data_IF_490244544407
#
_entry.id   IF_490244544407
#
_cell.length_a   1.000
_cell.length_b   1.000
_cell.length_c   1.000
_cell.angle_alpha   90.00
_cell.angle_beta   90.00
_cell.angle_gamma   90.00
#
_symmetry.space_group_name_H-M   'P 1'
#
loop_
_entity.id
_entity.type
_entity.pdbx_description
1 polymer ?
#
# COMPACT_ATOMS: atom_id res chain seq x y z
N UNK A 1 1.76 -19.56 1.23
CA UNK A 1 1.61 -18.51 0.41
C UNK A 1 1.48 -17.26 1.51
N UNK A 2 2.18 -16.05 1.38
CA UNK A 2 1.74 -14.85 2.37
C UNK A 2 1.45 -14.43 1.21
N UNK A 3 0.00 -13.60 2.19
CA UNK A 3 -0.74 -12.11 1.33
C UNK A 3 -0.16 -10.68 2.40
N UNK A 4 -0.52 -10.00 1.65
CA UNK A 4 0.14 -8.73 2.04
C UNK A 4 -1.63 -7.80 1.88
N UNK A 5 -2.05 -6.86 2.96
CA UNK A 5 -3.45 -6.82 3.02
C UNK A 5 -4.27 -7.69 4.31
N UNK A 6 -3.70 -8.60 4.38
CA UNK A 6 -4.62 -9.13 5.61
C UNK A 6 -3.64 -10.02 6.58
N UNK A 7 -4.49 -10.31 7.61
CA UNK A 7 -4.20 -10.75 9.33
C UNK A 7 -4.00 -12.31 9.18
N UNK A 8 -2.90 -13.05 9.71
CA UNK A 8 -3.29 -14.15 9.75
C UNK A 8 -3.64 -15.49 8.76
N UNK A 9 -5.00 -16.43 9.38
CA UNK A 9 -5.14 -17.62 8.62
C UNK A 9 -6.50 -17.42 8.02
N UNK A 10 -6.92 -17.46 6.75
CA UNK A 10 -7.85 -17.58 6.07
C UNK A 10 -9.02 -18.78 6.07
N UNK A 11 -10.12 -18.41 6.05
CA UNK A 11 -11.06 -19.33 6.56
C UNK A 11 -12.01 -19.16 4.70
N UNK A 12 -12.12 -20.66 4.07
CA UNK A 12 -11.78 -20.84 2.84
C UNK A 12 -13.27 -22.20 2.16
N UNK A 13 -13.30 -22.71 3.92
CA UNK A 13 -14.34 -24.17 3.98
C UNK A 13 -15.29 -23.82 2.97
N UNK A 14 -15.93 -22.49 3.06
CA UNK A 14 -17.43 -22.68 1.81
C UNK A 14 -17.40 -22.77 0.94
N UNK A 15 -16.09 -22.49 0.22
CA UNK A 15 -15.63 -22.79 -1.51
C UNK A 15 -15.04 -23.98 -1.77
N UNK A 16 -13.82 -24.15 -0.55
CA UNK A 16 -13.22 -25.83 -0.69
C UNK A 16 -14.00 -26.68 -0.45
N UNK A 17 -14.88 -26.92 0.41
CA UNK A 17 -16.09 -28.45 0.53
C UNK A 17 -16.75 -28.53 -0.56
N UNK A 18 -17.12 -27.61 -1.33
CA UNK A 18 -17.43 -27.86 -2.76
C UNK A 18 -16.67 -29.25 -3.76
N UNK A 19 -17.48 -30.30 -3.67
CA UNK A 19 -16.45 -31.67 -3.93
C UNK A 19 -16.28 -31.65 -5.69
N UNK A 20 -17.40 -31.17 -6.35
CA UNK A 20 -16.97 -31.01 -7.63
C UNK A 20 -16.19 -29.72 -8.11
N UNK A 21 -15.34 -30.21 -8.71
CA UNK A 21 -14.08 -28.92 -9.14
C UNK A 21 -14.19 -28.24 -10.33
N UNK A 22 -15.98 -28.31 -11.09
CA UNK A 22 -15.94 -27.86 -12.38
C UNK A 22 -17.08 -26.45 -11.43
N UNK A 23 -17.72 -27.03 -10.56
CA UNK A 23 -18.93 -26.15 -9.65
C UNK A 23 -17.97 -25.82 -8.75
N UNK A 24 -17.02 -26.00 -8.16
CA UNK A 24 -15.88 -25.11 -7.16
C UNK A 24 -15.22 -24.09 -7.71
N UNK A 25 -15.15 -24.08 -8.75
CA UNK A 25 -14.09 -23.61 -9.89
C UNK A 25 -14.55 -22.24 -10.88
N UNK A 26 -16.35 -22.57 -10.86
CA UNK A 26 -17.70 -21.51 -10.91
C UNK A 26 -17.81 -20.87 -10.49
N UNK A 27 -18.04 -21.08 -9.15
CA UNK A 27 -18.27 -20.05 -7.46
C UNK A 27 -17.02 -19.37 -7.44
N UNK A 28 -15.50 -19.87 -7.26
CA UNK A 28 -14.62 -19.06 -7.48
C UNK A 28 -13.70 -18.05 -8.44
N UNK A 29 -14.38 -18.45 -9.50
CA UNK A 29 -14.48 -17.31 -10.11
C UNK A 29 -15.61 -16.47 -10.33
N UNK A 30 -16.71 -16.55 -10.00
CA UNK A 30 -17.82 -15.66 -10.17
C UNK A 30 -17.15 -14.58 -8.89
N UNK A 31 -17.30 -15.73 -7.44
CA UNK A 31 -16.81 -14.61 -6.60
C UNK A 31 -15.73 -13.76 -6.96
N UNK A 32 -14.11 -14.03 -7.39
CA UNK A 32 -13.28 -13.20 -7.64
C UNK A 32 -13.73 -12.02 -8.78
N UNK A 33 -14.77 -12.12 -9.80
CA UNK A 33 -15.08 -11.25 -10.63
C UNK A 33 -16.14 -10.21 -9.49
N UNK A 34 -16.69 -10.72 -8.66
CA UNK A 34 -17.57 -9.86 -7.93
C UNK A 34 -16.50 -9.19 -6.26
N UNK A 35 -15.29 -9.47 -6.84
CA UNK A 35 -14.44 -8.92 -5.30
C UNK A 35 -14.62 -9.40 -4.27
N UNK A 36 -15.35 -10.67 -4.26
CA UNK A 36 -15.31 -11.15 -2.96
C UNK A 36 -14.24 -12.22 -2.78
N UNK A 37 -13.44 -12.44 -3.52
CA UNK A 37 -12.31 -13.41 -3.46
C UNK A 37 -10.90 -12.52 -3.85
N UNK A 38 -10.11 -12.22 -3.47
CA UNK A 38 -8.53 -11.96 -4.21
C UNK A 38 -7.96 -13.06 -4.21
N UNK A 39 -7.23 -12.43 -5.19
CA UNK A 39 -6.15 -13.58 -6.25
C UNK A 39 -5.71 -14.56 -5.33
N UNK A 40 -5.20 -14.56 -4.12
CA UNK A 40 -4.97 -15.32 -3.03
C UNK A 40 -5.75 -16.72 -2.75
N UNK A 41 -6.94 -15.81 -2.53
CA UNK A 41 -7.94 -16.77 -1.98
C UNK A 41 -7.69 -17.46 -3.13
N UNK A 42 -8.37 -17.02 -4.51
CA UNK A 42 -8.32 -17.66 -5.47
C UNK A 42 -8.25 -18.84 -5.84
N UNK A 43 -6.66 -18.56 -5.83
CA UNK A 43 -5.32 -19.39 -6.09
C UNK A 43 -5.12 -20.71 -5.09
N UNK A 44 -5.52 -20.35 -4.22
CA UNK A 44 -5.43 -21.34 -2.84
C UNK A 44 -6.99 -22.37 -2.64
N UNK A 45 -7.95 -21.87 -3.52
CA UNK A 45 -9.44 -22.86 -3.66
C UNK A 45 -9.18 -23.54 -4.81
N UNK A 46 -8.43 -23.02 -5.83
CA UNK A 46 -8.55 -23.95 -7.17
C UNK A 46 -6.77 -24.76 -6.80
N UNK A 47 -5.93 -24.86 -6.07
CA UNK A 47 -4.81 -25.53 -5.46
C UNK A 47 -5.31 -26.64 -4.12
N UNK A 48 -6.52 -26.61 -4.10
CA UNK A 48 -6.99 -27.84 -3.17
C UNK A 48 -6.18 -28.04 -1.91
N UNK A 49 -6.29 -27.43 -1.17
CA UNK A 49 -5.32 -27.69 0.51
C UNK A 49 -3.72 -27.90 0.40
N UNK A 50 -3.42 -27.89 -0.94
CA UNK A 50 -1.91 -28.20 -1.09
C UNK A 50 -0.76 -26.96 -0.66
N UNK A 51 -0.90 -25.69 0.33
CA UNK A 51 -0.21 -24.71 0.75
C UNK A 51 -1.31 -24.11 2.04
N UNK A 52 -0.49 -23.33 3.03
CA UNK A 52 -1.69 -22.19 3.47
C UNK A 52 -1.39 -20.93 2.98
N UNK A 53 -2.70 -20.33 3.05
CA UNK A 53 -2.91 -18.78 2.95
C UNK A 53 -2.58 -18.26 4.07
N UNK A 54 -1.82 -17.49 4.26
CA UNK A 54 -1.40 -16.76 5.63
C UNK A 54 -0.63 -14.72 4.94
N UNK A 55 -1.93 -14.25 6.12
CA UNK A 55 -2.02 -12.82 6.21
C UNK A 55 -0.82 -12.66 7.07
N UNK A 56 0.26 -11.69 6.43
CA UNK A 56 1.76 -10.99 6.68
C UNK A 56 1.11 -9.71 7.71
N UNK A 57 0.31 -9.09 7.56
CA UNK A 57 -0.22 -7.61 7.76
C UNK A 57 0.30 -7.56 9.53
N UNK A 58 1.03 -6.43 9.70
CA UNK A 58 0.72 -5.96 11.42
C UNK A 58 0.05 -5.02 11.17
N UNK A 59 -1.81 -5.52 12.18
CA UNK A 59 -2.82 -4.39 12.42
C UNK A 59 -2.26 -3.25 12.65
N UNK A 60 -0.91 -2.96 14.03
CA UNK A 60 -1.01 -2.15 14.80
C UNK A 60 0.18 -0.86 14.28
N UNK A 61 0.42 -1.32 13.23
CA UNK A 61 1.59 -0.51 12.15
C UNK A 61 0.67 0.07 10.83
N UNK A 62 -0.35 -0.64 10.37
CA UNK A 62 -1.27 -0.27 9.54
C UNK A 62 -2.04 0.82 10.17
N UNK A 63 -2.79 0.44 11.25
CA UNK A 63 -3.79 1.53 12.17
C UNK A 63 -3.00 2.73 12.34
N UNK A 64 -1.90 2.65 13.06
CA UNK A 64 -1.18 3.80 13.16
C UNK A 64 -0.68 4.80 11.85
N UNK A 65 -0.34 3.89 10.82
CA UNK A 65 -0.31 4.34 9.18
C UNK A 65 -1.30 5.19 8.96
N UNK A 66 -2.14 4.28 8.99
CA UNK A 66 -3.94 5.04 8.15
C UNK A 66 -4.31 6.47 9.32
N UNK A 67 -3.76 6.20 10.44
CA UNK A 67 -4.19 7.58 11.56
C UNK A 67 -3.56 8.65 11.14
N UNK A 68 -2.00 8.29 10.94
CA UNK A 68 -0.69 9.60 10.61
C UNK A 68 -1.46 9.95 9.08
N UNK A 69 -1.56 9.27 8.19
CA UNK A 69 -2.07 9.63 6.69
C UNK A 69 -3.54 10.80 7.21
N UNK A 70 -4.66 10.00 7.76
CA UNK A 70 -5.55 11.04 7.63
C UNK A 70 -5.32 12.37 8.33
N UNK A 71 -4.79 12.10 9.54
CA UNK A 71 -4.26 13.25 10.29
C UNK A 71 -3.89 14.53 9.67
N UNK A 72 -2.89 13.88 8.57
CA UNK A 72 -1.90 14.70 7.76
C UNK A 72 -2.62 15.35 6.71
N UNK A 73 -3.75 14.79 6.04
CA UNK A 73 -4.48 14.97 5.01
C UNK A 73 -5.04 16.32 4.98
N UNK A 74 -5.88 16.17 6.10
CA UNK A 74 -6.45 17.09 6.85
C UNK A 74 -5.92 18.63 6.44
N UNK A 75 -4.37 18.49 7.14
CA UNK A 75 -3.26 20.16 6.90
C UNK A 75 -2.48 19.75 5.74
N UNK A 76 -2.62 19.00 4.64
CA UNK A 76 -2.12 18.34 3.76
C UNK A 76 -1.45 20.01 2.86
N UNK A 77 -2.77 20.63 2.12
CA UNK A 77 -2.83 22.03 1.26
C UNK A 77 -1.70 23.11 2.30
N UNK A 78 -1.95 23.47 3.67
CA UNK A 78 -2.01 23.96 4.51
C UNK A 78 -0.15 23.99 4.25
N UNK A 79 0.11 22.73 4.99
CA UNK A 79 1.46 22.36 5.23
C UNK A 79 2.42 22.78 3.65
N UNK A 80 1.72 22.26 2.85
CA UNK A 80 2.22 22.40 1.56
C UNK A 80 2.37 23.62 1.10
N UNK A 81 2.03 25.05 1.02
CA UNK A 81 1.94 26.13 0.89
C UNK A 81 3.02 26.38 1.82
N UNK A 82 3.12 26.14 3.30
CA UNK A 82 4.47 26.77 3.82
C UNK A 82 5.95 25.96 3.74
N UNK A 83 5.77 24.62 2.99
CA UNK A 83 6.87 24.15 3.05
C UNK A 83 7.20 25.18 1.18
N UNK A 84 6.40 25.36 0.20
CA UNK A 84 6.21 26.19 -0.86
C UNK A 84 6.96 27.65 -0.55
N UNK A 85 6.59 27.95 0.63
CA UNK A 85 6.63 29.45 0.99
C UNK A 85 8.44 29.56 1.45
N UNK A 86 8.62 28.04 2.19
CA UNK A 86 10.07 28.73 2.77
C UNK A 86 11.50 28.00 1.63
N UNK A 87 10.74 27.36 0.75
CA UNK A 87 11.88 27.23 -0.32
C UNK A 87 11.92 28.08 -1.17
N UNK A 88 10.88 28.99 -1.65
CA UNK A 88 11.14 30.13 -2.06
C UNK A 88 11.77 30.91 -1.73
N UNK A 89 11.57 31.30 -0.30
CA UNK A 89 12.53 32.25 0.66
C UNK A 89 14.00 31.40 1.08
N UNK A 90 13.88 30.42 0.29
CA UNK A 90 15.71 29.66 0.48
C UNK A 90 16.07 30.00 -0.88
N UNK A 91 15.56 29.88 -1.78
CA UNK A 91 16.41 29.98 -3.39
C UNK A 91 16.28 31.83 -3.29
N UNK A 92 16.14 32.29 -2.68
CA UNK A 92 15.76 34.00 -2.44
C UNK A 92 17.37 33.88 -1.92
N UNK A 93 17.53 33.41 -0.80
CA UNK A 93 18.45 33.59 0.20
C UNK A 93 19.51 33.43 -0.27
N UNK A 94 19.26 32.19 -0.84
CA UNK A 94 20.90 31.44 -1.62
C UNK A 94 21.42 32.75 -2.99
N UNK A 95 20.93 33.35 -3.81
CA UNK A 95 21.10 33.92 -5.27
C UNK A 95 21.89 35.38 -3.91
N UNK A 96 21.31 35.46 -2.76
CA UNK A 96 21.61 36.78 -2.32
C UNK A 96 23.14 36.58 -1.46
N UNK A 97 23.29 35.47 -0.97
CA UNK A 97 24.05 35.07 -0.06
C UNK A 97 25.16 34.38 -0.57
N UNK A 98 24.94 33.40 -1.55
CA UNK A 98 25.99 32.80 -2.68
C UNK A 98 26.89 33.16 -2.98
N UNK A 99 28.00 33.30 -3.20
CA UNK A 99 29.33 33.55 -3.91
C UNK A 99 28.95 32.56 -5.16
N UNK A 100 29.38 32.82 -6.28
CA UNK A 100 29.86 31.71 -7.44
C UNK A 100 30.29 30.76 -7.42
N UNK A 101 31.29 30.45 -6.32
CA UNK A 101 31.88 29.59 -6.36
C UNK A 101 31.10 28.34 -5.54
N UNK A 102 30.18 29.03 -4.59
CA UNK A 102 29.27 28.06 -3.52
C UNK A 102 27.80 27.86 -4.27
N UNK A 103 27.60 28.30 -5.11
CA UNK A 103 26.67 28.39 -6.13
C UNK A 103 26.82 27.18 -7.16
N UNK A 104 28.33 26.89 -7.96
CA UNK A 104 28.33 26.05 -8.65
C UNK A 104 28.51 24.72 -7.74
N UNK A 105 29.58 24.84 -6.65
CA UNK A 105 29.35 23.81 -5.39
C UNK A 105 27.67 22.99 -5.60
N UNK A 106 26.70 23.63 -4.96
CA UNK A 106 25.20 23.04 -5.03
C UNK A 106 24.91 22.66 -6.03
N UNK A 107 24.91 23.17 -6.91
CA UNK A 107 24.27 22.83 -8.43
C UNK A 107 24.97 21.13 -9.11
N UNK A 108 26.11 20.77 -8.76
CA UNK A 108 27.00 20.02 -9.08
C UNK A 108 26.46 18.41 -7.74
N UNK A 109 26.07 18.68 -7.08
CA UNK A 109 25.47 18.15 -6.23
C UNK A 109 24.09 17.43 -5.87
N UNK A 110 23.00 18.09 -6.88
CA UNK A 110 21.66 17.62 -7.41
C UNK A 110 22.27 16.85 -8.50
#
# INVERSE_FOLDING_TARGET
MCLEGGVGSYDLSGIEEISDKEIRQGVAELYAREGILNGGEYARVMAGASYTLWGIEDTELYNKNLRVYRDFSASREEIEKIVQGLSRGIESAKEKILNENLKIFLEAKE
#
